data_IF_983445573544
#
_entry.id   IF_983445573544
#
_cell.length_a   1.000
_cell.length_b   1.000
_cell.length_c   1.000
_cell.angle_alpha   90.00
_cell.angle_beta   90.00
_cell.angle_gamma   90.00
#
_symmetry.space_group_name_H-M   'P 1'
#
loop_
_entity.id
_entity.type
_entity.pdbx_description
1 polymer ?
#
# COMPACT_ATOMS: atom_id res chain seq x y z
N UNK A 1 5.56 3.83 6.38
CA UNK A 1 6.78 4.28 7.12
C UNK A 1 6.21 5.58 7.15
N UNK A 2 5.84 6.35 5.88
CA UNK A 2 4.98 7.78 6.70
C UNK A 2 4.20 7.77 7.46
N UNK A 3 2.76 7.26 7.50
CA UNK A 3 2.04 6.68 8.43
C UNK A 3 1.69 6.43 9.73
N UNK A 4 3.05 5.82 9.98
CA UNK A 4 3.00 5.31 11.41
C UNK A 4 4.20 6.50 12.13
N UNK A 5 4.09 7.48 11.51
CA UNK A 5 4.80 8.71 12.37
C UNK A 5 5.99 8.39 13.25
N UNK A 6 7.08 7.58 12.48
CA UNK A 6 8.40 7.03 13.00
C UNK A 6 9.12 8.43 12.34
N UNK A 7 10.17 8.69 12.84
CA UNK A 7 11.19 9.43 12.46
C UNK A 7 12.50 8.45 11.84
N UNK A 8 12.81 9.07 11.00
CA UNK A 8 13.62 7.91 10.10
C UNK A 8 14.83 8.45 10.87
N UNK A 9 14.88 9.09 12.00
CA UNK A 9 16.60 9.13 12.74
C UNK A 9 16.19 7.59 13.92
N UNK A 10 14.86 7.17 14.03
CA UNK A 10 14.98 6.31 14.50
C UNK A 10 15.05 5.09 14.36
N UNK A 11 14.75 4.92 12.88
CA UNK A 11 15.16 3.21 11.91
C UNK A 11 16.65 3.35 11.90
N UNK A 12 17.80 3.76 12.11
CA UNK A 12 19.01 3.23 12.34
C UNK A 12 19.81 3.50 13.99
N UNK A 13 18.92 3.74 14.74
CA UNK A 13 19.07 3.70 16.22
C UNK A 13 18.48 2.62 17.12
N UNK A 14 17.01 1.77 16.64
CA UNK A 14 16.31 0.62 16.76
C UNK A 14 16.06 -0.50 15.87
N UNK A 15 17.11 -1.65 16.70
CA UNK A 15 17.04 -3.05 15.77
C UNK A 15 16.17 -3.41 15.49
N UNK A 16 14.36 -3.08 15.96
CA UNK A 16 13.65 -3.47 15.88
C UNK A 16 12.79 -2.93 14.94
N UNK A 17 12.82 -1.59 14.34
CA UNK A 17 12.55 -0.88 13.96
C UNK A 17 13.43 -0.75 12.19
N UNK A 18 14.91 -0.80 11.99
CA UNK A 18 15.69 -1.41 11.70
C UNK A 18 15.14 -2.75 10.36
N UNK A 19 14.71 -3.78 11.09
CA UNK A 19 14.47 -5.12 10.90
C UNK A 19 12.93 -5.30 9.92
N UNK A 20 12.13 -4.09 10.63
CA UNK A 20 11.24 -4.09 9.97
C UNK A 20 11.12 -2.98 8.96
N UNK A 21 12.13 -2.53 8.69
CA UNK A 21 12.21 -1.58 7.17
C UNK A 21 12.83 -2.68 6.01
N UNK A 22 13.85 -3.83 6.40
CA UNK A 22 14.01 -4.73 6.18
C UNK A 22 13.21 -5.67 5.20
N UNK A 23 12.18 -5.90 6.22
CA UNK A 23 11.12 -6.56 5.54
C UNK A 23 10.08 -6.45 4.89
N UNK A 24 9.92 -4.85 5.34
CA UNK A 24 9.14 -4.04 4.36
C UNK A 24 9.33 -3.73 3.18
N UNK A 25 11.01 -3.63 2.71
CA UNK A 25 11.68 -3.70 1.53
C UNK A 25 11.54 -4.67 0.90
N UNK A 26 11.81 -5.84 1.33
CA UNK A 26 11.26 -7.18 0.73
C UNK A 26 9.38 -7.68 0.30
N UNK A 27 8.88 -6.91 1.05
CA UNK A 27 7.71 -7.21 0.36
C UNK A 27 7.57 -6.09 -0.70
N UNK A 28 7.94 -4.56 -0.13
CA UNK A 28 7.91 -3.60 -1.61
C UNK A 28 8.20 -4.27 -2.82
N UNK A 29 9.70 -5.37 -2.37
CA UNK A 29 9.94 -5.86 -3.82
C UNK A 29 9.09 -6.78 -4.29
N UNK A 30 8.50 -7.77 -3.69
CA UNK A 30 7.73 -9.05 -4.32
C UNK A 30 6.05 -8.60 -4.94
N UNK A 31 5.88 -6.86 -3.99
CA UNK A 31 4.83 -6.23 -5.27
C UNK A 31 4.93 -5.32 -6.12
N UNK A 32 6.58 -4.80 -6.45
CA UNK A 32 6.72 -4.84 -8.07
C UNK A 32 7.04 -5.41 -8.71
N UNK A 33 7.11 -6.88 -7.99
CA UNK A 33 6.99 -7.62 -9.43
C UNK A 33 5.74 -8.46 -9.61
N UNK A 34 4.44 -7.87 -9.02
CA UNK A 34 3.12 -8.04 -9.45
C UNK A 34 3.27 -7.26 -10.34
N UNK A 35 3.52 -6.03 -10.75
CA UNK A 35 3.02 -4.44 -11.15
C UNK A 35 3.94 -5.03 -12.71
N UNK A 36 5.65 -5.75 -12.69
CA UNK A 36 6.20 -5.53 -13.47
C UNK A 36 5.42 -6.41 -15.01
N UNK A 37 5.76 -5.63 -15.89
CA UNK A 37 5.17 -6.96 -17.46
C UNK A 37 6.52 -7.57 -17.60
N UNK A 38 7.88 -7.35 -17.12
CA UNK A 38 8.76 -8.78 -17.20
C UNK A 38 8.80 -9.33 -15.64
N UNK A 39 8.80 -10.25 -15.18
CA UNK A 39 8.93 -10.89 -13.97
C UNK A 39 10.58 -11.17 -13.90
N UNK A 40 11.08 -10.45 -12.98
CA UNK A 40 12.83 -10.93 -12.91
C UNK A 40 12.45 -12.03 -11.51
N UNK A 41 12.91 -13.45 -12.24
CA UNK A 41 13.10 -14.54 -11.42
C UNK A 41 14.22 -13.98 -10.17
N UNK A 42 15.16 -13.17 -10.39
CA UNK A 42 16.21 -13.29 -9.36
C UNK A 42 15.78 -12.13 -8.16
N UNK A 43 15.21 -11.33 -8.83
CA UNK A 43 14.32 -9.97 -7.85
C UNK A 43 13.75 -10.91 -6.93
N UNK A 44 12.95 -11.84 -7.23
CA UNK A 44 11.67 -12.29 -6.77
C UNK A 44 12.39 -13.31 -6.03
N UNK A 45 13.16 -14.07 -6.13
CA UNK A 45 13.67 -15.22 -4.82
C UNK A 45 14.42 -14.64 -4.04
N UNK A 46 15.16 -13.48 -4.46
CA UNK A 46 15.86 -12.44 -3.53
C UNK A 46 14.90 -12.13 -2.30
N UNK A 47 13.73 -11.19 -2.50
CA UNK A 47 12.62 -10.77 -1.72
C UNK A 47 12.15 -11.86 -1.04
N UNK A 48 11.61 -13.19 -1.48
CA UNK A 48 10.86 -14.00 -1.20
C UNK A 48 11.97 -14.42 0.54
N UNK A 49 13.22 -15.33 -0.27
CA UNK A 49 14.12 -15.52 0.93
C UNK A 49 14.35 -14.29 1.78
N UNK A 50 14.12 -12.71 1.76
CA UNK A 50 14.53 -11.74 2.48
C UNK A 50 12.71 -11.85 3.60
N UNK A 51 11.98 -12.15 3.08
CA UNK A 51 10.51 -12.20 3.82
C UNK A 51 10.41 -13.35 4.62
N UNK A 52 10.95 -14.51 3.85
CA UNK A 52 10.73 -15.78 4.68
C UNK A 52 11.70 -15.60 6.13
N UNK A 53 13.17 -15.45 5.82
CA UNK A 53 13.94 -15.08 6.88
C UNK A 53 13.72 -14.43 7.98
N UNK A 54 13.40 -12.93 7.62
CA UNK A 54 12.54 -12.00 8.17
C UNK A 54 11.30 -12.59 8.67
N UNK A 55 10.37 -13.58 8.58
CA UNK A 55 9.09 -13.89 8.79
C UNK A 55 9.29 -14.78 9.71
N UNK A 56 10.28 -15.66 9.92
CA UNK A 56 10.37 -16.82 10.66
C UNK A 56 10.39 -15.95 12.39
N UNK A 57 11.29 -14.86 11.70
CA UNK A 57 11.98 -14.34 13.51
C UNK A 57 10.66 -14.03 14.14
N UNK A 58 9.73 -13.15 13.52
CA UNK A 58 8.66 -12.80 13.76
C UNK A 58 7.52 -13.46 14.39
N UNK A 59 7.59 -14.87 13.72
CA UNK A 59 6.30 -15.85 14.17
C UNK A 59 6.70 -16.59 15.12
N UNK A 60 8.73 -16.50 15.62
CA UNK A 60 8.90 -17.06 16.70
C UNK A 60 8.76 -16.59 17.80
N UNK A 61 7.97 -14.62 17.90
CA UNK A 61 8.04 -14.08 19.05
C UNK A 61 6.73 -14.14 19.74
N UNK A 62 7.00 -13.77 20.69
CA UNK A 62 5.43 -13.47 21.58
C UNK A 62 4.41 -12.73 21.01
N UNK A 63 4.25 -12.13 20.27
CA UNK A 63 3.53 -11.86 19.34
C UNK A 63 2.59 -12.23 17.70
N UNK A 64 2.31 -13.73 18.41
CA UNK A 64 2.14 -14.51 17.35
C UNK A 64 1.29 -14.67 16.00
N UNK A 65 -0.13 -13.31 16.69
CA UNK A 65 -1.55 -12.99 15.63
C UNK A 65 -0.69 -12.24 14.62
N UNK A 66 0.82 -11.46 14.84
CA UNK A 66 0.54 -10.34 13.46
C UNK A 66 1.78 -11.26 12.63
N UNK A 67 2.26 -12.20 13.05
CA UNK A 67 3.38 -13.13 12.05
C UNK A 67 2.23 -13.96 11.62
N UNK A 68 1.23 -13.89 12.05
CA UNK A 68 0.40 -15.08 11.26
C UNK A 68 -0.61 -14.08 9.99
N UNK A 69 -0.25 -12.77 10.15
CA UNK A 69 -1.39 -12.06 9.08
C UNK A 69 0.14 -11.19 8.46
N UNK A 70 1.44 -11.00 8.68
CA UNK A 70 2.05 -11.65 8.13
C UNK A 70 2.62 -12.45 6.40
N UNK A 71 2.37 -13.78 7.27
CA UNK A 71 2.08 -14.91 6.46
C UNK A 71 1.18 -14.58 5.69
N UNK A 72 -0.14 -14.11 5.81
CA UNK A 72 -1.12 -13.91 4.78
C UNK A 72 -0.74 -13.38 3.88
N UNK A 73 0.12 -12.24 4.62
CA UNK A 73 -0.30 -10.93 3.23
C UNK A 73 0.85 -11.30 2.10
N UNK A 74 1.73 -12.34 3.01
CA UNK A 74 3.33 -13.16 2.20
C UNK A 74 2.60 -14.35 1.35
N UNK A 75 1.73 -14.89 1.64
CA UNK A 75 0.71 -15.84 0.30
C UNK A 75 0.23 -15.45 -0.29
N UNK A 76 -0.72 -14.23 -0.26
CA UNK A 76 -1.40 -13.71 -0.88
C UNK A 76 -0.22 -12.50 -2.26
N UNK A 77 0.62 -12.29 -2.16
CA UNK A 77 1.76 -11.55 -2.76
C UNK A 77 1.87 -12.59 -3.65
N UNK A 78 2.55 -13.55 -2.96
CA UNK A 78 3.33 -15.09 -3.60
C UNK A 78 1.76 -15.54 -5.07
N UNK A 79 0.82 -15.77 -4.31
CA UNK A 79 -0.59 -16.12 -5.15
C UNK A 79 -0.76 -15.53 -6.06
N UNK A 80 -0.60 -13.98 -6.09
CA UNK A 80 -0.79 -12.77 -7.16
C UNK A 80 0.34 -12.99 -8.42
N UNK A 81 1.55 -13.19 -7.83
CA UNK A 81 2.95 -13.38 -8.60
C UNK A 81 2.92 -14.35 -9.51
N UNK A 82 2.45 -15.90 -8.54
CA UNK A 82 2.59 -16.97 -9.46
C UNK A 82 1.56 -18.07 -9.76
N UNK A 83 0.17 -17.39 -9.85
CA UNK A 83 -0.65 -18.21 -9.95
C UNK A 83 -2.06 -17.26 -11.01
N UNK A 84 -1.91 -18.07 -11.81
CA UNK A 84 -3.25 -17.54 -12.93
C UNK A 84 -4.70 -17.69 -12.09
N UNK A 85 -4.85 -18.30 -11.12
CA UNK A 85 -6.15 -18.60 -10.24
C UNK A 85 -6.89 -17.35 -10.42
N UNK A 86 -6.59 -15.63 -9.81
CA UNK A 86 -6.90 -14.41 -9.89
C UNK A 86 -6.15 -14.35 -11.13
N UNK A 87 -7.38 -14.85 -12.64
CA UNK A 87 -7.10 -13.64 -13.58
C UNK A 87 -8.25 -12.73 -13.79
N UNK A 88 -8.86 -12.25 -12.88
CA UNK A 88 -9.59 -11.01 -12.76
C UNK A 88 -9.09 -9.73 -12.75
N UNK A 89 -8.92 -8.60 -13.31
CA UNK A 89 -8.51 -7.75 -13.26
C UNK A 89 -8.86 -6.57 -11.43
N UNK A 90 -10.28 -6.65 -11.49
CA UNK A 90 -10.99 -6.50 -10.74
C UNK A 90 -10.60 -7.01 -9.35
N UNK A 91 -10.19 -8.43 -9.13
CA UNK A 91 -10.35 -8.99 -8.15
C UNK A 91 -8.38 -9.10 -7.86
N UNK A 92 -7.68 -8.58 -8.66
CA UNK A 92 -5.88 -8.81 -8.46
C UNK A 92 -5.78 -7.10 -7.91
N UNK A 93 -6.89 -6.03 -8.87
CA UNK A 93 -6.76 -4.63 -8.42
C UNK A 93 -7.18 -4.81 -6.60
N UNK A 94 -8.40 -5.54 -6.23
CA UNK A 94 -8.63 -5.00 -4.75
C UNK A 94 -7.42 -5.87 -3.85
N UNK A 95 -7.39 -7.54 -3.93
CA UNK A 95 -5.76 -7.67 -3.18
C UNK A 95 -4.85 -7.45 -3.28
N UNK A 96 -4.43 -6.21 -4.51
CA UNK A 96 -2.98 -5.73 -4.24
C UNK A 96 -3.06 -4.60 -3.56
N UNK A 97 -4.27 -3.75 -3.49
CA UNK A 97 -4.51 -2.60 -2.13
C UNK A 97 -4.66 -2.67 -1.21
N UNK A 98 -4.89 -4.08 -0.63
CA UNK A 98 -4.93 -4.89 0.59
C UNK A 98 -3.72 -5.02 1.06
N UNK A 99 -3.18 -5.96 0.24
CA UNK A 99 -1.80 -6.29 0.38
C UNK A 99 -0.56 -4.95 0.76
N UNK A 100 -0.51 -4.17 -0.06
CA UNK A 100 0.22 -3.28 -0.36
C UNK A 100 0.06 -2.04 0.42
N UNK A 101 -1.06 -1.99 1.32
CA UNK A 101 -1.14 -1.07 2.38
C UNK A 101 -1.37 -1.66 3.78
N UNK A 102 -2.58 -2.32 4.22
CA UNK A 102 -2.55 -3.12 5.39
C UNK A 102 -1.61 -3.72 6.04
N UNK A 103 -0.62 -4.45 5.24
CA UNK A 103 0.54 -5.34 5.65
C UNK A 103 1.89 -4.62 6.69
N UNK A 104 1.96 -3.68 5.97
CA UNK A 104 3.25 -3.28 6.50
C UNK A 104 3.08 -2.13 7.41
N UNK A 105 1.83 -1.24 7.54
CA UNK A 105 1.46 0.03 8.09
C UNK A 105 1.30 -0.97 9.53
N UNK A 106 0.32 -2.02 9.82
CA UNK A 106 -0.05 -2.68 10.57
C UNK A 106 0.96 -2.82 11.50
N UNK A 107 1.90 -3.82 10.88
CA UNK A 107 3.36 -4.20 11.77
C UNK A 107 4.15 -2.75 12.43
N UNK A 108 3.79 -1.37 11.41
CA UNK A 108 4.89 -0.65 11.93
C UNK A 108 4.42 0.03 13.24
N UNK A 109 2.92 0.12 13.50
CA UNK A 109 1.78 0.47 14.35
C UNK A 109 2.11 -0.05 15.51
N UNK A 110 1.86 -1.29 15.63
CA UNK A 110 2.02 -2.79 16.44
C UNK A 110 3.03 -2.51 17.09
N UNK A 111 4.46 -2.06 16.37
CA UNK A 111 5.63 -2.49 17.01
C UNK A 111 6.20 -1.13 17.43
N UNK A 112 5.58 0.07 16.95
CA UNK A 112 5.90 1.05 17.92
C UNK A 112 4.61 1.65 18.81
N UNK A 113 3.60 1.39 18.57
CA UNK A 113 2.38 1.87 19.83
C UNK A 113 1.77 0.66 20.62
N UNK A 114 2.14 -0.95 20.20
CA UNK A 114 1.98 -1.77 21.14
C UNK A 114 0.24 -2.31 21.47
N UNK A 115 -0.75 -1.20 20.83
CA UNK A 115 -2.25 -0.95 20.79
C UNK A 115 -3.00 -0.57 19.61
N UNK A 116 -4.02 -1.21 18.85
CA UNK A 116 -4.71 -0.65 17.55
C UNK A 116 -5.62 0.21 18.25
N UNK A 117 -5.60 1.52 18.21
CA UNK A 117 -6.20 2.94 18.68
C UNK A 117 -7.07 2.84 17.34
N UNK A 118 -8.70 3.32 17.48
CA UNK A 118 -9.68 3.47 16.39
C UNK A 118 -8.65 4.31 15.03
N UNK A 119 -8.03 5.65 15.43
CA UNK A 119 -7.45 6.36 14.50
C UNK A 119 -6.41 5.58 13.79
N UNK A 120 -5.31 4.27 14.43
CA UNK A 120 -4.99 3.71 13.79
C UNK A 120 -5.53 2.62 12.43
N UNK A 121 -6.44 2.37 12.84
CA UNK A 121 -7.50 1.53 12.07
C UNK A 121 -7.89 2.23 10.66
N UNK A 122 -8.35 3.46 11.44
CA UNK A 122 -9.09 4.30 10.18
C UNK A 122 -7.79 5.17 9.19
N UNK A 123 -6.35 4.79 10.11
CA UNK A 123 -5.18 5.25 9.16
C UNK A 123 -5.00 4.48 7.88
N UNK A 124 -5.24 3.23 8.77
CA UNK A 124 -5.11 1.76 7.82
C UNK A 124 -6.07 1.52 6.41
N UNK A 125 -7.06 2.00 6.56
CA UNK A 125 -7.91 2.08 5.93
C UNK A 125 -8.59 2.97 4.66
N UNK A 126 -7.95 4.54 5.04
CA UNK A 126 -7.63 5.59 4.30
C UNK A 126 -5.98 5.41 3.59
N UNK A 127 -5.04 4.37 3.77
CA UNK A 127 -4.37 3.92 3.04
C UNK A 127 -4.51 2.62 2.71
N UNK A 128 -5.49 2.05 2.43
CA UNK A 128 -5.67 0.20 1.66
C UNK A 128 -6.43 1.49 0.40
N UNK A 129 -7.51 2.18 0.62
CA UNK A 129 -8.81 2.76 -0.54
C UNK A 129 -7.47 3.56 -1.01
N UNK A 130 -6.62 4.32 -0.62
CA UNK A 130 -5.78 5.38 -1.46
C UNK A 130 -4.93 4.40 -2.22
N UNK A 131 -4.28 3.09 -2.26
CA UNK A 131 -3.25 2.46 -2.75
C UNK A 131 -4.28 1.98 -3.56
N UNK A 132 -5.89 1.44 -3.42
CA UNK A 132 -6.83 0.69 -4.64
C UNK A 132 -6.85 1.86 -5.73
N UNK A 133 -7.12 3.32 -5.25
CA UNK A 133 -7.19 4.52 -6.04
C UNK A 133 -5.85 4.29 -6.78
N UNK A 134 -5.10 4.30 -6.18
CA UNK A 134 -3.49 4.97 -7.57
C UNK A 134 -3.33 4.19 -7.60
N UNK A 135 -3.64 2.43 -7.73
CA UNK A 135 -3.02 1.39 -8.80
C UNK A 135 -4.18 1.34 -9.78
N UNK A 136 -5.16 1.83 -9.62
CA UNK A 136 -6.23 1.28 -11.55
C UNK A 136 -5.31 1.53 -12.40
N UNK A 137 -4.58 2.05 -12.45
CA UNK A 137 -4.60 1.95 -14.01
C UNK A 137 -2.74 1.17 -14.38
N UNK A 138 -2.79 0.42 -13.34
CA UNK A 138 -2.10 -0.68 -13.39
C UNK A 138 -3.04 -1.94 -13.78
N UNK A 139 -4.09 -2.20 -13.36
CA UNK A 139 -4.71 -3.43 -13.38
C UNK A 139 -6.16 -3.38 -14.20
N UNK A 140 -6.56 -2.06 -14.25
CA UNK A 140 -7.66 -1.60 -15.13
C UNK A 140 -7.32 -0.79 -16.62
N UNK A 141 -7.62 -1.72 -17.58
CA UNK A 141 -7.58 -1.01 -19.09
C UNK A 141 -9.12 -0.49 -19.36
N UNK A 142 -9.94 -0.73 -19.09
CA UNK A 142 -11.16 -0.30 -19.47
C UNK A 142 -11.85 0.35 -18.09
N UNK A 143 -12.48 1.93 -18.81
CA UNK A 143 -12.64 2.80 -17.47
C UNK A 143 -13.93 2.77 -17.03
N UNK A 144 -13.77 2.18 -15.83
CA UNK A 144 -14.83 1.92 -15.06
C UNK A 144 -14.34 3.14 -14.09
N UNK A 145 -14.99 4.27 -14.49
CA UNK A 145 -14.96 5.63 -13.70
C UNK A 145 -15.75 5.12 -12.63
N UNK A 146 -16.91 4.85 -12.39
CA UNK A 146 -17.70 4.90 -11.08
C UNK A 146 -17.05 4.32 -9.97
N UNK A 147 -16.36 3.33 -10.15
CA UNK A 147 -15.30 2.90 -8.86
C UNK A 147 -14.38 3.70 -8.70
N UNK A 148 -13.80 4.51 -8.99
CA UNK A 148 -12.58 5.37 -8.75
C UNK A 148 -13.68 6.46 -8.43
N UNK A 149 -14.51 6.90 -8.65
CA UNK A 149 -15.42 7.85 -8.19
C UNK A 149 -15.95 7.43 -6.57
N UNK A 150 -16.42 6.08 -6.20
CA UNK A 150 -16.95 6.03 -5.10
C UNK A 150 -15.65 5.57 -3.74
N UNK A 151 -14.77 5.59 -4.69
CA UNK A 151 -13.54 4.86 -3.65
C UNK A 151 -12.70 6.64 -2.90
N UNK A 152 -13.09 7.54 -4.21
CA UNK A 152 -12.70 9.41 -4.08
C UNK A 152 -13.59 9.58 -3.19
N UNK A 153 -15.17 9.19 -2.76
CA UNK A 153 -15.70 9.53 -1.53
C UNK A 153 -15.66 8.94 -0.75
N UNK A 154 -15.15 7.74 -0.51
CA UNK A 154 -15.09 6.84 1.05
C UNK A 154 -13.61 7.46 1.26
N UNK A 155 -12.43 7.88 0.67
CA UNK A 155 -11.48 8.47 1.11
C UNK A 155 -11.68 9.67 1.98
N UNK A 156 -12.70 10.58 0.95
CA UNK A 156 -12.98 11.87 1.78
C UNK A 156 -13.51 11.90 3.05
N UNK A 157 -14.94 10.70 2.92
CA UNK A 157 -15.62 10.59 4.23
C UNK A 157 -14.28 10.29 4.82
N UNK A 158 -13.52 9.01 5.04
CA UNK A 158 -12.77 8.72 5.95
C UNK A 158 -11.41 9.80 6.61
N UNK A 159 -11.35 10.64 5.62
CA UNK A 159 -10.45 11.87 6.24
C UNK A 159 -11.47 12.80 7.21
N UNK A 160 -12.33 13.23 7.00
CA UNK A 160 -13.20 14.20 7.38
C UNK A 160 -13.50 13.16 9.11
N UNK A 161 -13.94 11.85 8.62
CA UNK A 161 -13.93 11.34 10.19
C UNK A 161 -12.36 11.13 10.96
N UNK A 162 -11.52 11.15 10.85
CA UNK A 162 -10.30 11.30 10.86
C UNK A 162 -9.46 12.42 11.60
N UNK A 163 -10.54 13.70 11.68
CA UNK A 163 -10.39 15.30 12.00
C UNK A 163 -9.37 15.76 11.83
N UNK A 164 -9.12 15.34 10.38
CA UNK A 164 -8.15 15.98 9.82
C UNK A 164 -8.03 17.50 9.56
N UNK A 165 -7.45 18.73 9.45
CA UNK A 165 -7.93 19.86 9.26
C UNK A 165 -8.31 20.29 8.33
N UNK A 166 -9.21 21.30 7.85
CA UNK A 166 -9.51 21.40 6.88
C UNK A 166 -8.83 21.86 5.54
N UNK A 167 -7.75 23.02 6.11
CA UNK A 167 -7.09 22.89 4.61
C UNK A 167 -6.01 21.38 3.74
N UNK A 168 -5.85 20.55 5.03
CA UNK A 168 -5.47 19.45 4.57
C UNK A 168 -6.31 18.19 3.69
N UNK A 169 -7.84 18.53 3.76
CA UNK A 169 -8.85 17.94 3.25
C UNK A 169 -9.06 18.50 2.05
N UNK A 170 -8.68 19.48 1.90
CA UNK A 170 -9.12 20.47 0.33
C UNK A 170 -7.64 20.09 -0.08
N UNK A 171 -6.58 19.59 0.69
CA UNK A 171 -5.12 19.49 -0.20
C UNK A 171 -5.54 17.99 -0.73
N UNK A 172 -6.10 17.03 -0.29
CA UNK A 172 -6.30 15.84 -0.52
C UNK A 172 -7.25 15.63 -1.52
N UNK A 173 -8.24 16.64 -1.44
CA UNK A 173 -9.37 16.75 -2.22
C UNK A 173 -8.79 17.29 -3.85
N UNK A 174 -7.80 17.92 -3.60
CA UNK A 174 -7.14 18.50 -5.01
C UNK A 174 -6.09 17.25 -5.58
N UNK A 175 -5.87 16.52 -4.65
CA UNK A 175 -4.74 15.47 -5.43
C UNK A 175 -5.66 14.44 -5.99
N UNK A 176 -6.91 14.06 -5.12
CA UNK A 176 -7.60 12.92 -5.91
C UNK A 176 -8.23 13.73 -7.01
N UNK A 177 -9.03 14.78 -6.79
CA UNK A 177 -9.47 15.43 -8.24
C UNK A 177 -8.04 15.35 -9.35
N UNK A 178 -7.08 16.05 -9.07
CA UNK A 178 -6.30 16.03 -10.28
C UNK A 178 -5.69 15.16 -10.98
N UNK A 179 -5.66 13.37 -10.16
CA UNK A 179 -5.28 12.71 -10.88
C UNK A 179 -6.76 11.71 -11.25
N UNK A 180 -7.79 12.08 -10.89
CA UNK A 180 -8.91 11.53 -11.94
C UNK A 180 -9.27 12.48 -13.19
N UNK A 181 -9.13 13.40 -13.02
CA UNK A 181 -9.06 14.44 -14.16
C UNK A 181 -8.03 13.50 -14.93
N UNK A 182 -6.52 13.80 -14.63
CA UNK A 182 -5.39 13.20 -15.73
C UNK A 182 -5.96 11.95 -16.17
N UNK A 183 -6.60 10.76 -15.14
CA UNK A 183 -7.39 9.19 -15.76
C UNK A 183 -7.95 9.68 -16.58
N UNK A 184 -9.04 10.60 -16.65
CA UNK A 184 -9.78 10.86 -17.72
C UNK A 184 -9.80 11.55 -18.95
N UNK A 185 -8.88 12.16 -18.98
CA UNK A 185 -8.45 12.85 -20.07
C UNK A 185 -7.10 12.10 -20.69
N UNK A 186 -6.23 11.17 -19.77
CA UNK A 186 -5.24 10.49 -20.65
C UNK A 186 -5.61 9.69 -21.69
N UNK A 187 -4.84 9.21 -23.08
CA UNK A 187 -5.37 8.46 -24.02
C UNK A 187 -4.88 6.95 -23.59
N UNK A 188 -5.73 5.55 -23.47
CA UNK A 188 -5.20 4.59 -22.85
C UNK A 188 -4.01 4.16 -23.41
N UNK A 189 -3.19 4.40 -24.14
CA UNK A 189 -1.86 3.98 -24.89
C UNK A 189 -0.90 4.40 -24.51
N UNK A 190 -0.64 5.33 -23.45
CA UNK A 190 -0.10 6.28 -22.53
C UNK A 190 0.33 5.66 -20.80
N UNK A 191 0.66 4.17 -21.06
CA UNK A 191 0.36 3.44 -20.12
C UNK A 191 1.58 3.80 -19.03
N UNK A 192 2.86 4.39 -18.87
CA UNK A 192 3.98 4.27 -18.32
C UNK A 192 4.07 5.85 -17.97
N UNK A 193 2.97 6.97 -18.28
CA UNK A 193 3.10 8.25 -17.85
C UNK A 193 1.92 7.88 -17.05
N UNK A 194 0.92 7.52 -17.37
CA UNK A 194 -0.34 7.32 -16.26
C UNK A 194 -0.19 6.18 -14.87
N UNK A 195 1.19 5.48 -15.26
CA UNK A 195 1.65 4.51 -13.81
C UNK A 195 2.85 5.83 -12.95
N UNK A 196 3.57 6.35 -13.24
CA UNK A 196 4.13 7.62 -12.93
C UNK A 196 3.57 8.64 -12.51
N UNK A 197 2.53 9.04 -12.92
CA UNK A 197 1.82 9.82 -12.41
C UNK A 197 1.07 9.49 -11.01
N UNK A 198 0.18 8.37 -11.40
CA UNK A 198 -0.40 7.30 -9.95
C UNK A 198 0.69 7.59 -8.99
N UNK A 199 1.83 7.56 -9.13
CA UNK A 199 3.09 7.08 -7.92
C UNK A 199 3.40 8.51 -7.66
N UNK A 200 3.03 9.68 -8.14
CA UNK A 200 3.32 11.26 -7.91
C UNK A 200 2.24 11.52 -6.72
N UNK A 201 0.84 10.82 -7.35
CA UNK A 201 -0.17 11.66 -6.78
C UNK A 201 -0.14 10.75 -5.43
N UNK A 202 0.31 9.50 -5.12
CA UNK A 202 0.22 8.78 -3.86
C UNK A 202 1.02 9.21 -3.32
N UNK A 203 2.06 9.72 -3.60
CA UNK A 203 3.09 10.31 -2.58
C UNK A 203 2.66 11.50 -2.30
N UNK A 204 2.40 12.34 -2.67
CA UNK A 204 1.66 13.67 -2.70
C UNK A 204 0.79 13.73 -1.60
N UNK A 205 -0.27 12.30 -1.69
CA UNK A 205 -1.64 12.53 -0.38
C UNK A 205 -0.78 11.96 0.22
N UNK A 206 0.46 10.69 0.60
CA UNK A 206 0.74 10.44 1.58
C UNK A 206 1.50 11.04 2.43
N UNK A 207 1.88 12.13 1.77
CA UNK A 207 2.83 13.48 2.89
C UNK A 207 1.74 14.28 3.17
N UNK A 208 0.32 14.23 2.76
CA UNK A 208 -0.50 15.52 2.77
C UNK A 208 -1.36 14.63 4.08
N UNK A 209 -1.52 13.32 3.87
CA UNK A 209 -2.25 12.82 5.02
C UNK A 209 -1.35 12.68 6.58
N UNK A 210 -0.42 12.47 6.28
CA UNK A 210 0.95 12.47 7.38
C UNK A 210 1.40 13.78 7.98
N UNK A 211 1.55 14.53 7.57
CA UNK A 211 2.01 15.60 7.64
C UNK A 211 0.60 16.80 8.20
#
# INVERSE_FOLDING_TARGET
>A
MLFSNVGLKNFFINYHLLYLFFLGLGFSGLLSQVISKNKNAIIFIICDAIVILMGIKILLSDHSFNGWLLLLDFILANVLILTSIVNEPHCQWIIYGIINGSGIVFLFNITYHHYFSLMSLMSITLLIFANIFFSFPVFMKKGNRLSLLIILVLILAICITLELTFLKIIFISLILGFYLFFEWKVNNNKYDKRNNTSLICLLLFSLAACL
#
